data_IF_035283780640
#
_entry.id   IF_035283780640
#
_cell.length_a   1.000
_cell.length_b   1.000
_cell.length_c   1.000
_cell.angle_alpha   90.00
_cell.angle_beta   90.00
_cell.angle_gamma   90.00
#
_symmetry.space_group_name_H-M   'P 1'
#
loop_
_entity.id
_entity.type
_entity.pdbx_description
1 polymer ?
#
# COMPACT_ATOMS: atom_id res chain seq x y z
N UNK A 1 49.36 -8.90 -9.79
CA UNK A 1 48.56 -9.34 -8.93
C UNK A 1 47.64 -7.91 -8.00
N UNK A 2 48.28 -6.83 -7.91
CA UNK A 2 47.30 -5.77 -7.81
C UNK A 2 46.37 -4.89 -8.56
N UNK A 3 45.97 -5.51 -9.91
CA UNK A 3 45.21 -5.26 -10.63
C UNK A 3 44.32 -6.43 -11.00
N UNK A 4 44.19 -7.40 -10.56
CA UNK A 4 42.94 -8.19 -10.31
C UNK A 4 42.17 -7.82 -9.06
N UNK A 5 42.66 -7.50 -7.76
CA UNK A 5 42.81 -6.99 -6.50
C UNK A 5 41.69 -5.60 -6.96
N UNK A 6 41.74 -4.55 -8.19
CA UNK A 6 41.23 -3.69 -8.27
C UNK A 6 39.66 -3.90 -8.90
N UNK A 7 40.05 -5.34 -9.88
CA UNK A 7 38.97 -5.50 -10.49
C UNK A 7 37.94 -6.30 -9.40
N UNK A 8 38.11 -7.02 -9.00
CA UNK A 8 37.29 -7.63 -7.80
C UNK A 8 36.86 -6.63 -7.00
N UNK A 9 37.24 -5.24 -6.61
CA UNK A 9 36.90 -4.08 -5.54
C UNK A 9 35.45 -3.22 -6.94
N UNK A 10 36.48 -2.94 -8.22
CA UNK A 10 35.34 -2.55 -8.68
C UNK A 10 33.67 -3.26 -9.05
N UNK A 11 33.65 -4.98 -9.14
CA UNK A 11 32.47 -5.64 -9.61
C UNK A 11 31.89 -5.67 -8.00
N UNK A 12 32.06 -5.71 -6.99
CA UNK A 12 31.73 -5.62 -5.59
C UNK A 12 30.71 -4.42 -5.25
N UNK A 13 31.49 -3.09 -6.29
CA UNK A 13 30.46 -1.72 -6.16
C UNK A 13 29.27 -1.69 -7.38
N UNK A 14 29.68 -2.56 -8.27
CA UNK A 14 28.03 -2.55 -8.88
C UNK A 14 26.99 -3.79 -8.79
N UNK A 15 26.74 -4.14 -7.27
CA UNK A 15 26.04 -5.28 -7.26
C UNK A 15 25.22 -4.95 -5.70
N UNK A 16 25.04 -2.95 -5.86
CA UNK A 16 23.78 -2.72 -4.83
C UNK A 16 22.77 -1.67 -5.05
N UNK A 17 21.70 -2.01 -6.42
CA UNK A 17 20.87 -1.46 -6.88
C UNK A 17 19.44 -2.30 -6.33
N UNK A 18 19.09 -2.40 -5.21
CA UNK A 18 17.96 -2.52 -4.63
C UNK A 18 16.79 -1.60 -5.14
N UNK A 19 16.12 -2.09 -6.16
CA UNK A 19 14.64 -1.16 -6.24
C UNK A 19 13.58 -1.21 -5.32
N UNK A 20 13.32 -0.11 -4.65
CA UNK A 20 12.36 0.02 -3.52
C UNK A 20 10.81 0.31 -4.63
N UNK A 21 10.01 -0.42 -3.98
CA UNK A 21 8.87 -0.15 -4.78
C UNK A 21 7.92 0.61 -4.49
N UNK A 22 8.16 1.88 -5.21
CA UNK A 22 7.34 3.43 -5.16
C UNK A 22 5.88 3.09 -5.73
N UNK A 23 5.00 3.98 -4.67
CA UNK A 23 3.31 3.86 -5.37
C UNK A 23 3.47 5.44 -5.90
N UNK A 24 2.96 5.39 -7.09
CA UNK A 24 2.14 6.71 -7.77
C UNK A 24 1.15 7.08 -7.35
N UNK A 25 1.16 7.48 -6.33
CA UNK A 25 -0.46 8.19 -5.63
C UNK A 25 -0.06 10.01 -6.29
N UNK A 26 -2.08 10.41 -6.71
CA UNK A 26 -2.36 11.65 -7.25
C UNK A 26 -1.20 13.18 -6.46
N UNK A 27 -0.97 12.66 -4.73
CA UNK A 27 -0.64 13.55 -3.91
C UNK A 27 0.74 13.60 -4.06
N UNK A 28 1.12 12.50 -4.91
CA UNK A 28 2.89 12.33 -4.67
C UNK A 28 3.52 11.01 -5.03
N UNK A 29 4.38 10.52 -4.69
CA UNK A 29 5.18 9.08 -4.82
C UNK A 29 5.31 8.64 -2.98
N UNK A 30 4.73 7.36 -2.99
CA UNK A 30 4.86 7.31 -1.49
C UNK A 30 5.42 5.33 -1.94
N UNK A 31 6.47 5.18 -0.62
CA UNK A 31 6.47 4.12 -0.19
C UNK A 31 6.83 3.23 0.76
N UNK A 32 5.47 2.64 0.63
CA UNK A 32 5.42 1.40 1.99
C UNK A 32 6.18 0.65 2.12
N UNK A 33 6.54 0.31 3.47
CA UNK A 33 7.25 -0.59 4.59
C UNK A 33 6.72 -1.78 3.83
N UNK A 34 7.80 -2.87 3.56
CA UNK A 34 7.63 -4.40 3.61
C UNK A 34 7.38 -5.21 4.89
N UNK A 35 6.24 -4.99 5.50
CA UNK A 35 5.06 -5.00 6.40
C UNK A 35 4.73 -6.68 7.41
N UNK A 36 4.54 -7.40 6.22
CA UNK A 36 3.97 -8.83 6.67
C UNK A 36 4.79 -9.59 7.70
N UNK A 37 4.31 -9.25 8.94
CA UNK A 37 4.74 -9.66 10.05
C UNK A 37 3.72 -9.56 10.93
N UNK A 38 3.85 -11.19 11.49
CA UNK A 38 2.94 -11.26 12.90
C UNK A 38 2.52 -10.08 14.01
N UNK A 39 3.31 -9.17 14.51
CA UNK A 39 3.17 -8.03 14.96
C UNK A 39 2.86 -7.01 14.50
N UNK A 40 2.62 -6.77 13.05
CA UNK A 40 2.34 -5.54 12.68
C UNK A 40 0.74 -5.95 12.53
N UNK A 41 -0.13 -7.19 11.72
CA UNK A 41 -0.84 -8.01 11.49
C UNK A 41 -1.84 -7.96 12.81
N UNK A 42 -1.03 -8.23 14.07
CA UNK A 42 -1.90 -8.54 15.20
C UNK A 42 -1.84 -6.93 15.74
N UNK A 43 -1.37 -5.67 15.46
CA UNK A 43 -1.55 -4.84 15.78
C UNK A 43 -2.59 -3.79 15.32
N UNK A 44 -2.34 -4.36 13.88
CA UNK A 44 -3.78 -3.99 13.23
C UNK A 44 -5.04 -4.30 13.31
N UNK A 45 -4.99 -5.54 13.82
CA UNK A 45 -6.28 -6.28 14.00
C UNK A 45 -7.27 -5.54 15.60
N UNK A 46 -6.12 -5.46 16.22
CA UNK A 46 -6.49 -4.47 17.89
C UNK A 46 -6.81 -3.25 17.72
N UNK A 47 -6.05 -2.62 16.43
CA UNK A 47 -5.92 -0.94 16.62
C UNK A 47 -7.19 -0.64 15.66
N UNK A 48 -7.53 -1.22 14.25
CA UNK A 48 -8.40 -0.72 13.15
C UNK A 48 -9.56 -0.36 13.33
N UNK A 49 -10.01 0.74 12.85
CA UNK A 49 -11.42 1.20 12.94
C UNK A 49 -12.00 0.37 12.26
N UNK A 50 -13.67 -0.27 12.69
CA UNK A 50 -14.41 -0.85 11.82
C UNK A 50 -15.46 -0.36 11.93
N UNK A 51 -16.33 -0.06 10.44
CA UNK A 51 -17.49 0.43 10.50
C UNK A 51 -18.44 -0.88 9.49
N UNK A 52 -19.54 -1.10 10.42
CA UNK A 52 -20.07 -2.61 9.90
C UNK A 52 -19.25 -3.81 10.01
N UNK A 53 -18.54 -4.04 11.23
CA UNK A 53 -17.58 -4.72 10.87
C UNK A 53 -16.95 -4.94 9.66
N UNK A 54 -16.43 -3.95 8.82
CA UNK A 54 -15.55 -4.03 7.64
C UNK A 54 -14.36 -3.05 8.21
N UNK A 55 -13.23 -3.28 8.15
CA UNK A 55 -11.92 -2.37 8.38
C UNK A 55 -11.76 -1.90 6.52
N UNK A 56 -11.13 -0.63 6.50
CA UNK A 56 -11.00 -0.62 5.06
C UNK A 56 -9.23 0.10 5.10
N UNK A 57 -8.51 -0.32 4.12
CA UNK A 57 -7.31 -0.42 3.93
C UNK A 57 -6.54 -0.61 3.03
N UNK A 58 -5.39 -0.11 2.57
CA UNK A 58 -4.64 -0.64 1.31
C UNK A 58 -3.48 -1.91 0.95
N UNK A 59 -3.40 -2.71 0.93
CA UNK A 59 -2.53 -3.50 0.26
C UNK A 59 -1.98 -4.24 -1.06
N UNK A 60 -0.50 -3.65 -0.56
CA UNK A 60 0.51 -3.89 -2.10
C UNK A 60 0.63 -4.91 -2.41
N UNK A 61 0.90 -6.11 -3.26
CA UNK A 61 1.15 -6.98 -3.64
C UNK A 61 2.40 -7.25 -4.13
N UNK A 62 2.99 -8.06 -4.59
CA UNK A 62 4.55 -8.22 -4.88
C UNK A 62 4.40 -8.14 -6.47
N UNK A 63 3.32 -8.82 -7.40
CA UNK A 63 2.67 -9.18 -8.50
C UNK A 63 1.62 -9.22 -8.30
N UNK A 64 -0.02 -8.72 -9.78
CA UNK A 64 -1.31 -8.72 -9.61
C UNK A 64 -1.77 -10.23 -8.82
N UNK A 65 -2.28 -10.32 -7.60
CA UNK A 65 -3.18 -11.40 -7.56
C UNK A 65 -4.11 -12.09 -8.46
N UNK A 66 -3.68 -13.35 -9.00
CA UNK A 66 -4.44 -14.47 -9.93
C UNK A 66 -6.13 -14.35 -9.52
N UNK A 67 -6.48 -14.96 -10.49
CA UNK A 67 -7.71 -15.27 -9.80
C UNK A 67 -8.11 -16.24 -8.50
N UNK A 68 -7.05 -17.58 -8.81
CA UNK A 68 -7.26 -18.06 -7.50
C UNK A 68 -6.88 -17.38 -6.16
N UNK A 69 -5.67 -16.60 -6.56
CA UNK A 69 -5.16 -15.97 -5.57
C UNK A 69 -6.54 -14.72 -4.57
N UNK A 70 -6.87 -14.28 -5.59
CA UNK A 70 -8.16 -13.44 -5.26
C UNK A 70 -9.87 -14.50 -4.71
N UNK A 71 -9.34 -15.02 -4.99
CA UNK A 71 -10.41 -16.51 -4.05
C UNK A 71 -9.77 -16.86 -2.76
N UNK A 72 -8.98 -16.92 -2.86
CA UNK A 72 -8.14 -17.26 -1.30
C UNK A 72 -8.42 -15.99 -0.47
N UNK A 73 -7.92 -15.07 -1.12
CA UNK A 73 -8.28 -13.50 -0.64
C UNK A 73 -9.79 -13.19 -0.03
N UNK A 74 -10.57 -13.50 -1.12
CA UNK A 74 -11.85 -13.77 -0.40
C UNK A 74 -12.48 -14.14 0.60
N UNK A 75 -12.48 -16.17 0.54
CA UNK A 75 -12.00 -16.49 1.47
C UNK A 75 -11.42 -16.20 3.23
N UNK A 76 -10.42 -15.45 3.07
CA UNK A 76 -9.55 -14.91 4.19
C UNK A 76 -10.66 -13.55 4.85
N UNK A 77 -11.71 -13.30 3.62
CA UNK A 77 -12.81 -12.15 4.28
C UNK A 77 -11.57 -10.87 3.61
N UNK A 78 -11.06 -11.05 2.85
CA UNK A 78 -10.26 -9.67 2.25
C UNK A 78 -10.73 -9.59 1.11
N UNK A 79 -11.77 -8.37 0.76
CA UNK A 79 -12.50 -8.33 -0.36
C UNK A 79 -11.79 -6.85 -1.46
N UNK A 80 -11.08 -7.33 -2.35
CA UNK A 80 -10.46 -6.24 -3.39
C UNK A 80 -11.60 -5.26 -3.50
N UNK A 81 -11.57 -3.97 -3.38
CA UNK A 81 -12.17 -2.58 -4.37
C UNK A 81 -11.67 -2.13 -5.69
N UNK A 82 -10.20 -1.38 -5.42
CA UNK A 82 -10.27 -1.24 -6.21
C UNK A 82 -8.90 -0.94 -6.61
N UNK A 83 -8.61 -0.85 -8.05
CA UNK A 83 -6.25 -0.83 -8.32
C UNK A 83 -6.48 1.01 -8.19
N UNK A 84 -5.92 0.98 -7.37
CA UNK A 84 -4.72 2.24 -7.32
C UNK A 84 -3.47 2.61 -7.63
N UNK A 85 -2.44 2.15 -8.14
CA UNK A 85 -1.36 1.93 -8.83
C UNK A 85 -0.33 0.67 -8.04
N UNK A 86 0.97 0.35 -9.13
CA UNK A 86 1.88 -0.78 -8.34
C UNK A 86 1.59 -1.60 -7.73
N UNK A 87 0.35 -2.75 -8.10
CA UNK A 87 0.07 -3.51 -7.65
C UNK A 87 -0.59 -3.36 -6.69
N UNK A 88 -1.05 -2.29 -6.37
CA UNK A 88 -1.45 -1.93 -5.03
C UNK A 88 -3.77 -1.67 -5.09
N UNK A 89 -4.07 -2.42 -4.39
CA UNK A 89 -5.34 -2.06 -4.12
C UNK A 89 -6.25 -2.07 -2.98
N UNK A 90 -7.16 -0.90 -2.79
CA UNK A 90 -7.79 -0.63 -1.63
C UNK A 90 -8.63 -2.19 -1.51
N UNK A 91 -8.88 -1.99 0.05
CA UNK A 91 -9.54 -3.59 0.20
C UNK A 91 -10.59 -3.26 1.23
N UNK A 92 -11.65 -4.10 1.64
CA UNK A 92 -12.21 -3.77 2.59
C UNK A 92 -11.94 -5.58 3.41
N UNK A 93 -11.64 -5.47 4.83
CA UNK A 93 -11.57 -6.40 5.23
C UNK A 93 -12.26 -7.14 6.48
N UNK A 94 -12.75 -7.84 6.42
CA UNK A 94 -14.14 -8.84 6.93
C UNK A 94 -13.23 -9.55 8.37
N UNK A 95 -13.07 -9.63 9.75
CA UNK A 95 -12.84 -9.99 10.65
C UNK A 95 -11.18 -9.84 10.46
N UNK A 96 -10.46 -10.56 11.87
CA UNK A 96 -8.84 -10.88 11.72
C UNK A 96 -8.48 -11.25 10.92
N UNK A 97 -7.23 -10.37 10.39
CA UNK A 97 -6.64 -10.95 8.94
C UNK A 97 -5.34 -11.90 9.85
N UNK A 98 -5.29 -13.14 8.91
CA UNK A 98 -3.95 -13.74 9.16
C UNK A 98 -2.55 -13.55 8.55
N UNK A 99 -1.48 -13.59 9.42
CA UNK A 99 -0.08 -13.37 8.40
C UNK A 99 -0.01 -14.62 7.36
N UNK A 100 -0.21 -15.75 7.43
CA UNK A 100 -0.30 -16.56 6.80
C UNK A 100 -0.88 -16.56 5.75
N UNK A 101 -1.90 -16.39 5.69
CA UNK A 101 -2.93 -16.20 4.88
C UNK A 101 -2.28 -15.20 3.84
N UNK A 102 -1.87 -13.58 4.35
CA UNK A 102 -0.96 -12.31 3.42
C UNK A 102 0.25 -13.03 2.57
N UNK A 103 1.09 -14.07 3.41
CA UNK A 103 2.25 -14.33 2.59
C UNK A 103 2.03 -15.48 2.16
N UNK A 104 0.76 -15.92 1.86
CA UNK A 104 0.07 -17.12 0.76
C UNK A 104 0.19 -16.56 -0.86
N UNK A 105 -0.50 -15.30 -0.44
CA UNK A 105 -0.85 -14.65 -1.79
C UNK A 105 -0.01 -13.44 -2.18
N UNK A 106 1.35 -13.22 -1.85
CA UNK A 106 2.66 -12.54 -1.68
C UNK A 106 2.24 -11.36 -1.47
N UNK A 107 1.84 -10.95 -0.47
CA UNK A 107 1.42 -9.48 -0.13
C UNK A 107 2.87 -9.27 0.33
N UNK A 108 3.32 -7.77 0.02
CA UNK A 108 4.37 -7.09 0.24
C UNK A 108 3.98 -6.27 1.71
N UNK A 109 2.94 -5.71 1.32
CA UNK A 109 2.78 -4.32 2.66
C UNK A 109 0.73 -3.98 2.51
N UNK A 110 1.08 -4.01 3.78
CA UNK A 110 -0.24 -3.48 4.43
C UNK A 110 -0.43 -1.74 5.20
N UNK A 111 -0.88 -1.06 4.27
CA UNK A 111 -0.66 0.93 4.93
C UNK A 111 -2.41 1.14 4.81
N UNK A 112 -2.76 2.21 5.68
CA UNK A 112 -3.88 3.10 5.75
C UNK A 112 -3.34 4.30 5.22
N UNK A 113 -3.86 5.08 4.13
CA UNK A 113 -3.78 6.10 3.97
C UNK A 113 -3.69 7.31 4.79
N UNK A 114 -2.67 8.17 4.62
CA UNK A 114 -3.18 9.65 5.51
C UNK A 114 -4.60 10.56 4.72
N UNK A 115 -5.48 11.17 5.22
CA UNK A 115 -5.95 11.82 5.10
C UNK A 115 -5.52 13.13 3.87
N UNK A 116 -4.33 13.35 3.47
CA UNK A 116 -3.88 14.35 2.37
C UNK A 116 -3.36 13.81 1.62
N UNK A 117 -3.25 12.06 1.11
CA UNK A 117 -3.43 11.23 -0.09
C UNK A 117 -4.97 10.74 -0.64
N UNK A 118 -5.90 10.86 0.24
CA UNK A 118 -7.43 10.55 -0.05
C UNK A 118 -7.85 11.87 -0.47
N UNK A 119 -7.54 13.12 0.05
CA UNK A 119 -7.98 14.71 -0.48
C UNK A 119 -7.78 14.60 -1.94
N UNK A 120 -8.49 15.60 -2.81
CA UNK A 120 -7.59 16.54 -4.24
C UNK A 120 -6.91 17.25 -3.51
N UNK A 121 -5.70 17.70 -4.38
CA UNK A 121 -4.94 18.29 -4.08
C UNK A 121 -5.55 19.77 -3.79
N UNK A 122 -6.09 20.40 -4.24
CA UNK A 122 -6.79 21.79 -3.91
C UNK A 122 -7.33 21.69 -2.87
N UNK A 123 -7.99 21.15 -2.07
CA UNK A 123 -8.88 20.67 -0.92
C UNK A 123 -7.45 19.89 0.21
N UNK A 124 -6.65 19.79 -0.12
CA UNK A 124 -6.04 19.11 0.88
C UNK A 124 -4.80 20.58 1.23
N UNK A 125 -4.54 21.41 0.38
CA UNK A 125 -3.94 22.95 0.50
C UNK A 125 -4.70 23.99 1.28
N UNK A 126 -6.08 23.71 1.65
CA UNK A 126 -7.26 24.23 1.82
C UNK A 126 -7.87 25.83 1.14
N UNK A 127 -7.67 25.42 -0.42
CA UNK A 127 -7.59 25.68 -1.14
C UNK A 127 -9.20 25.32 -1.55
N UNK A 128 -10.58 26.19 -1.27
CA UNK A 128 -12.11 26.15 -1.75
C UNK A 128 -12.15 26.62 -3.12
N UNK A 129 -12.50 25.61 -4.21
CA UNK A 129 -12.77 26.54 -5.53
C UNK A 129 -14.29 27.09 -5.24
N UNK A 130 -14.21 28.51 -6.04
CA UNK A 130 -15.31 29.37 -6.29
C UNK A 130 -16.73 28.75 -6.24
N UNK A 131 -16.97 27.49 -6.92
CA UNK A 131 -18.18 26.97 -6.87
C UNK A 131 -18.51 26.38 -5.57
N UNK A 132 -17.66 26.12 -4.95
CA UNK A 132 -17.78 25.42 -3.37
C UNK A 132 -17.99 26.71 -2.08
N UNK A 133 -17.89 28.05 -2.71
CA UNK A 133 -18.45 29.29 -1.57
C UNK A 133 -19.84 29.35 -2.04
N UNK A 134 -20.49 29.93 -1.00
CA UNK A 134 -21.59 30.56 -0.87
C UNK A 134 -21.69 32.06 -1.52
N UNK A 135 -22.14 32.47 -2.59
CA UNK A 135 -22.08 33.48 -3.07
C UNK A 135 -23.55 34.31 -2.78
N UNK A 136 -23.28 35.24 -2.05
CA UNK A 136 -24.74 36.09 -2.14
C UNK A 136 -25.58 35.93 -3.66
N UNK A 137 -26.66 35.73 -3.50
CA UNK A 137 -27.81 35.59 -4.32
C UNK A 137 -27.36 36.58 -5.08
N UNK A 138 -27.81 37.00 -6.60
CA UNK A 138 -28.03 38.26 -7.51
C UNK A 138 -29.42 38.44 -7.50
#
# INVERSE_FOLDING_TARGET
>A
MKYNQLLLLALLLLSSSLFAQTIQLRSGTFQPANNIRQEVIDSFNRSVDRVDGQAFSVIQFKTIPSAEEQKALLANGITLLDYIADNTYAVSIKGALSTEALKAVNTRSLFQLSPRQKMQDYLANGILPAWAVKQPGT
#
